data_IF_931202834421
#
_entry.id   IF_931202834421
#
_cell.length_a   1.000
_cell.length_b   1.000
_cell.length_c   1.000
_cell.angle_alpha   90.00
_cell.angle_beta   90.00
_cell.angle_gamma   90.00
#
_symmetry.space_group_name_H-M   'P 1'
#
loop_
_entity.id
_entity.type
_entity.pdbx_description
1 polymer ?
#
# COMPACT_ATOMS: atom_id res chain seq x y z
N UNK A 1 -27.56 13.71 -4.11
CA UNK A 1 -27.20 13.11 -2.54
C UNK A 1 -28.22 11.88 -2.28
N UNK A 2 -28.94 11.20 -2.33
CA UNK A 2 -29.25 9.80 -1.73
C UNK A 2 -28.98 9.07 -2.96
N UNK A 3 -29.00 8.96 -4.05
CA UNK A 3 -28.60 8.03 -5.11
C UNK A 3 -26.78 7.59 -4.72
N UNK A 4 -26.40 8.67 -4.81
CA UNK A 4 -24.57 8.60 -4.23
C UNK A 4 -24.67 7.99 -2.86
N UNK A 5 -25.41 8.28 -1.78
CA UNK A 5 -25.01 7.45 -0.53
C UNK A 5 -25.75 6.04 -0.66
N UNK A 6 -26.22 5.55 -1.35
CA UNK A 6 -26.98 4.14 -1.92
C UNK A 6 -25.76 3.57 -2.33
N UNK A 7 -25.11 4.09 -3.68
CA UNK A 7 -24.45 3.49 -4.26
C UNK A 7 -22.82 3.11 -3.53
N UNK A 8 -22.21 4.38 -2.63
CA UNK A 8 -21.26 4.18 -1.37
C UNK A 8 -21.91 3.04 -0.58
N UNK A 9 -22.96 3.00 -0.30
CA UNK A 9 -23.07 2.04 1.05
C UNK A 9 -23.36 0.23 0.31
N UNK A 10 -24.10 0.64 -0.95
CA UNK A 10 -23.92 -0.87 -1.44
C UNK A 10 -22.62 -1.37 -2.03
N UNK A 11 -21.42 -0.42 -2.62
CA UNK A 11 -20.05 -0.59 -2.41
C UNK A 11 -19.37 -1.60 -1.51
N UNK A 12 -19.66 -1.02 -0.24
CA UNK A 12 -19.08 -1.12 0.77
C UNK A 12 -19.00 -2.14 1.35
N UNK A 13 -20.68 -2.34 1.40
CA UNK A 13 -21.27 -4.02 1.45
C UNK A 13 -20.68 -5.02 0.76
N UNK A 14 -20.56 -4.45 -0.82
CA UNK A 14 -20.08 -5.43 -1.54
C UNK A 14 -18.62 -6.16 -1.04
N UNK A 15 -17.97 -4.98 -0.81
CA UNK A 15 -16.40 -5.26 -0.56
C UNK A 15 -16.06 -5.97 1.19
N UNK A 16 -17.16 -5.47 2.20
CA UNK A 16 -17.37 -6.38 3.32
C UNK A 16 -17.92 -7.57 3.45
N UNK A 17 -18.56 -8.04 2.35
CA UNK A 17 -19.01 -9.37 1.93
C UNK A 17 -17.78 -10.54 1.44
N UNK A 18 -17.17 -9.38 0.42
CA UNK A 18 -15.84 -10.12 0.08
C UNK A 18 -14.64 -10.86 0.86
N UNK A 19 -14.44 -9.68 1.78
CA UNK A 19 -13.99 -10.11 3.07
C UNK A 19 -13.87 -11.46 3.83
N UNK A 20 -15.51 -11.17 4.07
CA UNK A 20 -16.62 -12.07 5.32
C UNK A 20 -16.74 -13.26 4.63
N UNK A 21 -16.45 -13.81 3.37
CA UNK A 21 -16.75 -14.50 2.73
C UNK A 21 -15.89 -15.30 2.12
N UNK A 22 -14.66 -14.83 2.27
CA UNK A 22 -13.28 -15.05 1.53
C UNK A 22 -13.45 -15.10 0.43
N UNK A 23 -13.72 -14.27 -0.77
CA UNK A 23 -14.51 -14.68 -1.99
C UNK A 23 -14.14 -13.50 -2.40
N UNK A 24 -13.43 -13.22 -3.88
CA UNK A 24 -13.69 -11.95 -4.29
C UNK A 24 -14.85 -11.68 -5.22
N UNK A 25 -15.11 -10.55 -5.40
CA UNK A 25 -16.54 -9.69 -5.87
C UNK A 25 -16.36 -8.98 -7.04
N UNK A 26 -17.32 -8.70 -7.71
CA UNK A 26 -17.45 -7.83 -9.58
C UNK A 26 -17.14 -6.45 -8.71
N UNK A 27 -16.33 -6.28 -9.87
CA UNK A 27 -15.87 -4.68 -10.05
C UNK A 27 -16.86 -3.73 -9.13
N UNK A 28 -16.92 -3.05 -8.29
CA UNK A 28 -17.43 -2.37 -7.59
C UNK A 28 -17.35 -0.62 -8.36
N UNK A 29 -16.95 -0.40 -9.57
CA UNK A 29 -17.15 0.52 -10.79
C UNK A 29 -18.45 0.42 -11.56
N UNK A 30 -19.12 -0.54 -10.96
CA UNK A 30 -20.65 -0.73 -11.85
C UNK A 30 -21.32 0.42 -10.80
N UNK A 31 -21.47 0.42 -9.62
CA UNK A 31 -21.79 1.10 -8.56
C UNK A 31 -21.49 2.67 -8.51
N UNK A 32 -19.91 2.66 -8.68
CA UNK A 32 -19.02 4.11 -8.43
C UNK A 32 -19.18 5.02 -9.81
N UNK A 33 -19.34 4.11 -11.13
CA UNK A 33 -18.42 5.07 -12.14
C UNK A 33 -17.00 4.47 -11.92
N UNK A 34 -16.30 4.27 -13.01
CA UNK A 34 -14.98 3.87 -13.35
C UNK A 34 -13.90 5.44 -13.23
N UNK A 35 -14.28 6.18 -12.85
CA UNK A 35 -13.62 7.28 -12.43
C UNK A 35 -13.83 8.16 -11.48
N UNK A 36 -14.85 8.23 -10.37
CA UNK A 36 -15.10 8.96 -9.51
C UNK A 36 -14.41 8.61 -8.52
N UNK A 37 -13.37 8.84 -8.29
CA UNK A 37 -12.16 8.45 -7.29
C UNK A 37 -12.72 9.62 -5.85
N UNK A 38 -13.49 10.27 -5.56
CA UNK A 38 -14.10 10.70 -4.55
C UNK A 38 -15.23 9.78 -4.12
N UNK A 39 -16.00 8.77 -4.63
CA UNK A 39 -16.83 8.27 -4.39
C UNK A 39 -16.34 7.10 -4.08
N UNK A 40 -14.91 6.55 -4.34
CA UNK A 40 -14.24 5.37 -4.23
C UNK A 40 -13.75 5.65 -2.56
N UNK A 41 -13.08 6.62 -2.56
CA UNK A 41 -12.12 7.10 -1.37
C UNK A 41 -13.63 7.53 -0.06
N UNK A 42 -14.57 7.17 -0.44
CA UNK A 42 -15.81 7.58 0.43
C UNK A 42 -16.74 5.93 0.93
N UNK A 43 -16.41 5.30 0.06
CA UNK A 43 -16.48 3.83 0.08
C UNK A 43 -15.35 3.19 0.96
N UNK A 44 -14.18 3.74 1.11
CA UNK A 44 -12.31 3.39 1.35
C UNK A 44 -12.83 3.87 3.24
N UNK A 45 -13.30 5.31 3.66
CA UNK A 45 -13.68 5.98 4.73
C UNK A 45 -14.69 4.90 5.32
N UNK A 46 -15.42 4.66 4.81
CA UNK A 46 -17.06 3.83 5.61
C UNK A 46 -16.12 2.46 6.12
N UNK A 47 -15.27 1.57 5.49
CA UNK A 47 -14.94 0.58 5.41
C UNK A 47 -13.29 0.83 6.45
N UNK A 48 -12.95 1.82 6.70
CA UNK A 48 -11.71 1.36 7.56
C UNK A 48 -12.27 2.14 9.06
N UNK A 49 -13.57 3.00 9.05
CA UNK A 49 -14.47 3.44 10.07
C UNK A 49 -14.99 2.33 10.81
N UNK A 50 -15.42 1.36 10.16
CA UNK A 50 -15.78 -0.35 10.64
C UNK A 50 -14.62 -0.73 11.13
N UNK A 51 -13.44 -1.02 10.43
CA UNK A 51 -12.49 -1.18 11.42
C UNK A 51 -12.06 -0.89 12.62
N UNK A 52 -12.22 0.44 12.31
CA UNK A 52 -11.63 1.14 13.50
C UNK A 52 -12.51 0.89 14.91
N UNK A 53 -14.04 1.18 14.98
CA UNK A 53 -15.28 0.93 15.19
C UNK A 53 -14.93 -0.53 15.97
N UNK A 54 -14.63 -1.51 15.32
CA UNK A 54 -14.38 -2.55 15.85
C UNK A 54 -13.05 -3.14 16.49
N UNK A 55 -12.08 -1.66 16.99
CA UNK A 55 -10.81 -1.98 17.84
C UNK A 55 -9.75 -1.88 16.80
N UNK A 56 -9.94 -1.96 15.37
CA UNK A 56 -7.99 -2.02 14.77
C UNK A 56 -7.41 -0.78 14.78
N UNK A 57 -6.43 -0.52 14.80
CA UNK A 57 -5.96 0.54 15.13
C UNK A 57 -4.73 1.34 13.69
N UNK A 58 -5.30 2.23 13.34
CA UNK A 58 -4.43 2.84 12.34
C UNK A 58 -3.00 2.87 12.66
N UNK A 59 -1.95 2.41 11.98
CA UNK A 59 -0.53 2.83 11.82
C UNK A 59 0.31 3.04 10.58
N UNK A 60 -0.39 3.90 10.09
CA UNK A 60 0.15 4.72 8.73
C UNK A 60 -0.70 4.29 7.45
N UNK A 61 -0.07 4.72 6.27
CA UNK A 61 -0.96 4.23 4.87
C UNK A 61 -0.06 4.06 3.89
N UNK A 62 -0.57 3.28 2.83
CA UNK A 62 0.59 2.80 1.49
C UNK A 62 0.21 3.93 0.61
N UNK A 63 0.84 3.42 -0.70
CA UNK A 63 0.71 4.34 -2.19
C UNK A 63 0.53 3.79 -2.86
N UNK A 64 -0.30 3.33 -4.13
CA UNK A 64 0.10 2.46 -4.69
C UNK A 64 -0.01 3.32 -6.21
N UNK A 65 -0.18 2.26 -6.85
CA UNK A 65 -0.18 2.34 -8.39
C UNK A 65 1.18 3.94 -8.40
N UNK A 66 2.03 4.22 -8.29
CA UNK A 66 3.66 4.69 -8.64
C UNK A 66 4.30 4.64 -9.62
N UNK A 67 4.44 3.30 -9.56
CA UNK A 67 5.38 2.25 -10.43
C UNK A 67 4.60 2.33 -11.98
N UNK A 68 4.98 2.91 -13.32
CA UNK A 68 4.96 3.10 -14.46
C UNK A 68 4.49 1.71 -15.14
N UNK A 69 5.38 0.48 -14.53
CA UNK A 69 5.22 -0.52 -15.28
C UNK A 69 3.96 -1.42 -14.51
N UNK A 70 3.55 -1.04 -12.99
CA UNK A 70 2.24 -1.32 -12.09
C UNK A 70 1.05 -0.19 -12.79
N UNK A 71 1.28 0.27 -12.91
CA UNK A 71 0.12 1.46 -13.66
C UNK A 71 -0.29 1.21 -15.19
N UNK A 72 0.66 0.56 -15.72
CA UNK A 72 0.54 0.01 -17.44
C UNK A 72 -0.46 -1.60 -17.16
N UNK A 73 0.34 -2.23 -15.81
CA UNK A 73 -0.40 -3.84 -15.34
C UNK A 73 -1.44 -3.49 -15.36
N UNK A 74 -2.35 -2.21 -14.86
CA UNK A 74 -3.56 -2.46 -14.23
C UNK A 74 -4.39 -1.16 -15.45
N UNK A 75 -4.03 -0.80 -16.09
CA UNK A 75 -4.15 0.68 -17.16
C UNK A 75 -4.84 1.89 -16.28
N UNK A 76 -4.23 1.94 -15.21
CA UNK A 76 -4.63 2.85 -14.12
C UNK A 76 -3.00 4.24 -13.60
N UNK A 77 -3.43 5.33 -14.16
CA UNK A 77 -2.52 5.80 -14.53
C UNK A 77 -2.40 7.40 -13.45
N UNK A 78 -2.63 7.06 -12.52
CA UNK A 78 -2.68 7.93 -11.26
C UNK A 78 -2.57 6.99 -10.08
N UNK A 79 -1.73 7.73 -8.74
CA UNK A 79 -1.54 7.19 -7.86
C UNK A 79 -2.66 7.26 -6.80
N UNK A 80 -2.87 6.23 -5.93
CA UNK A 80 -4.15 5.96 -4.66
C UNK A 80 -3.09 6.15 -3.07
N UNK A 81 -4.03 5.44 -2.19
CA UNK A 81 -3.33 5.44 -1.30
C UNK A 81 -4.54 4.77 -0.19
N UNK A 82 -4.41 3.91 0.61
CA UNK A 82 -4.90 2.71 1.26
C UNK A 82 -4.45 2.86 2.88
N UNK A 83 -4.89 2.93 3.63
CA UNK A 83 -4.51 2.73 5.25
C UNK A 83 -4.21 1.84 5.73
N UNK A 84 -2.90 1.40 6.95
CA UNK A 84 -2.12 0.47 7.06
C UNK A 84 -2.59 0.48 9.12
N UNK A 85 -3.22 -0.80 9.08
CA UNK A 85 -3.74 -1.19 10.55
C UNK A 85 -2.92 -2.31 11.25
N UNK A 86 -2.94 -2.36 12.41
CA UNK A 86 -1.98 -2.75 13.29
C UNK A 86 -1.86 -4.85 13.01
N UNK A 87 -3.34 -5.32 12.94
CA UNK A 87 -3.38 -6.34 12.42
C UNK A 87 -2.96 -7.06 10.88
N UNK A 88 -2.40 -5.94 9.79
CA UNK A 88 -1.44 -5.92 8.72
C UNK A 88 -0.26 -5.67 9.02
N UNK A 89 0.59 -5.80 9.84
CA UNK A 89 1.94 -5.74 10.11
C UNK A 89 2.89 -6.88 10.85
N UNK A 90 3.67 -6.89 10.21
CA UNK A 90 4.53 -8.35 10.40
C UNK A 90 5.88 -7.75 10.22
N UNK A 91 6.83 -8.45 11.30
CA UNK A 91 8.39 -8.72 11.73
C UNK A 91 8.88 -9.73 10.34
N UNK A 92 10.25 -8.59 9.49
CA UNK A 92 11.33 -9.97 9.69
C UNK A 92 10.87 -11.47 10.22
N UNK A 93 10.72 -12.50 9.11
CA UNK A 93 10.16 -13.87 8.81
C UNK A 93 9.30 -14.15 10.02
N UNK A 94 8.24 -13.37 10.06
CA UNK A 94 7.10 -13.35 11.04
C UNK A 94 6.39 -14.39 9.70
N UNK A 95 5.74 -14.95 10.03
CA UNK A 95 4.35 -16.11 9.26
C UNK A 95 3.30 -14.85 8.55
N UNK A 96 2.72 -14.65 7.68
CA UNK A 96 2.15 -14.25 6.74
C UNK A 96 1.20 -15.29 6.83
N UNK A 97 -0.35 -15.26 7.45
CA UNK A 97 -1.49 -16.64 6.84
C UNK A 97 -1.70 -16.58 5.62
N UNK A 98 -1.39 -17.36 4.99
CA UNK A 98 -2.00 -17.37 3.25
C UNK A 98 -3.74 -17.61 3.49
N UNK A 99 -4.02 -18.25 4.31
CA UNK A 99 -5.93 -18.61 4.45
C UNK A 99 -6.25 -17.16 4.88
N UNK A 100 -5.63 -16.27 5.13
CA UNK A 100 -5.92 -14.98 5.20
C UNK A 100 -6.34 -14.08 3.71
N UNK A 101 -5.70 -14.37 2.77
CA UNK A 101 -5.32 -13.69 1.76
C UNK A 101 -6.26 -13.80 0.94
N UNK A 102 -6.77 -13.29 -0.08
CA UNK A 102 -8.03 -13.86 -1.56
C UNK A 102 -6.98 -13.86 -2.90
N UNK A 103 -6.40 -13.33 -3.30
CA UNK A 103 -5.18 -12.89 -4.26
C UNK A 103 -4.32 -12.58 -4.76
N UNK A 104 -3.37 -12.91 -3.78
CA UNK A 104 -2.17 -12.29 -3.12
C UNK A 104 -1.23 -11.82 -4.37
N UNK A 105 -0.26 -10.66 -4.11
CA UNK A 105 0.99 -10.49 -4.71
C UNK A 105 1.43 -9.90 -3.72
N UNK A 106 3.17 -10.25 -4.06
CA UNK A 106 4.15 -9.44 -3.15
C UNK A 106 5.01 -8.05 -3.75
N UNK A 107 4.88 -7.62 -3.46
CA UNK A 107 6.38 -6.33 -3.91
C UNK A 107 7.33 -5.50 -2.64
N UNK A 108 8.30 -5.24 -3.66
CA UNK A 108 9.05 -4.69 -2.29
C UNK A 108 9.20 -2.93 -2.56
N UNK A 109 9.24 -2.55 -1.34
CA UNK A 109 9.23 -0.84 -1.29
C UNK A 109 10.17 -0.59 -0.04
N UNK A 110 10.29 1.01 0.08
CA UNK A 110 10.83 1.42 1.32
C UNK A 110 9.36 1.76 2.33
N UNK A 111 9.84 1.64 3.03
CA UNK A 111 9.08 2.31 4.01
C UNK A 111 9.76 3.42 4.73
N UNK A 112 8.62 4.05 5.12
CA UNK A 112 9.55 5.31 5.96
C UNK A 112 8.56 5.73 7.29
N UNK A 113 9.22 6.13 8.41
CA UNK A 113 8.50 5.99 9.76
C UNK A 113 9.35 7.28 10.00
N UNK A 114 7.76 7.67 10.57
CA UNK A 114 7.79 9.26 10.87
C UNK A 114 8.16 9.24 12.44
N UNK A 115 8.71 10.34 12.60
CA UNK A 115 9.02 11.10 13.98
C UNK A 115 8.13 12.41 14.38
N UNK A 116 7.54 12.72 13.35
CA UNK A 116 6.81 14.08 13.66
C UNK A 116 6.13 13.95 12.20
N UNK A 117 5.23 14.61 12.53
CA UNK A 117 3.22 14.88 11.90
C UNK A 117 3.83 15.61 10.73
N UNK A 118 2.70 15.45 9.73
CA UNK A 118 2.91 16.63 8.33
C UNK A 118 1.46 16.80 8.19
N UNK A 119 0.97 17.68 8.50
CA UNK A 119 -0.46 18.01 8.67
C UNK A 119 -0.67 19.15 7.81
N UNK A 120 0.21 20.02 6.61
CA UNK A 120 -0.12 20.77 6.15
C UNK A 120 -0.13 20.45 4.64
N UNK A 121 -1.11 21.46 3.86
CA UNK A 121 -1.64 21.27 2.34
C UNK A 121 -0.36 21.20 1.44
N UNK A 122 0.72 22.06 1.69
CA UNK A 122 1.68 22.35 0.98
C UNK A 122 2.97 21.20 0.96
N UNK A 123 2.98 19.74 1.80
CA UNK A 123 3.90 19.47 2.45
C UNK A 123 5.18 19.29 1.49
N UNK A 124 6.42 19.43 1.38
CA UNK A 124 7.26 19.35 0.36
C UNK A 124 8.34 18.17 0.62
N UNK A 125 9.51 17.88 -0.44
CA UNK A 125 9.91 16.70 0.06
C UNK A 125 11.17 16.89 1.34
N UNK A 126 11.43 18.13 1.51
CA UNK A 126 11.85 18.59 2.55
C UNK A 126 11.27 18.72 3.86
N UNK A 127 10.02 18.12 4.15
CA UNK A 127 9.36 18.51 4.86
C UNK A 127 9.42 16.82 5.40
N UNK A 128 9.22 15.85 3.99
CA UNK A 128 9.72 14.15 4.82
C UNK A 128 10.71 14.21 4.69
N UNK A 129 11.61 14.66 4.36
CA UNK A 129 12.97 14.35 5.04
C UNK A 129 13.66 15.03 6.43
N UNK A 130 12.69 15.74 7.06
CA UNK A 130 12.69 16.69 8.68
C UNK A 130 11.85 15.85 9.19
N UNK A 131 10.68 15.17 8.49
CA UNK A 131 9.93 14.46 9.59
C UNK A 131 10.06 12.88 9.76
N UNK A 132 11.11 12.22 8.56
CA UNK A 132 11.17 10.72 8.46
C UNK A 132 12.38 10.31 9.99
N UNK A 133 12.37 10.10 10.54
CA UNK A 133 13.40 9.71 11.13
C UNK A 133 14.38 8.09 10.64
N UNK A 134 13.72 7.09 10.40
CA UNK A 134 14.29 6.32 9.59
C UNK A 134 13.91 6.06 8.53
N UNK A 135 14.30 4.85 7.63
CA UNK A 135 13.44 4.04 6.76
C UNK A 135 14.09 2.51 7.04
N UNK A 136 12.95 1.08 6.29
CA UNK A 136 13.12 -0.07 6.26
C UNK A 136 13.13 -0.55 5.08
N UNK A 137 13.90 -1.50 5.01
CA UNK A 137 13.33 -2.18 3.65
C UNK A 137 11.81 -3.22 3.84
N UNK A 138 11.14 -2.93 2.97
CA UNK A 138 9.68 -3.29 3.41
C UNK A 138 8.95 -4.45 2.58
N UNK A 139 8.09 -5.54 2.54
CA UNK A 139 7.45 -6.18 1.62
C UNK A 139 6.02 -5.69 1.58
N UNK A 140 5.59 -5.35 0.59
CA UNK A 140 4.04 -5.37 0.84
C UNK A 140 3.39 -6.38 -0.12
N UNK A 141 2.31 -7.46 0.97
CA UNK A 141 1.77 -8.37 -0.01
C UNK A 141 0.24 -7.61 0.01
N UNK A 142 -0.28 -6.81 -1.70
CA UNK A 142 -0.99 -6.69 -2.02
C UNK A 142 -1.98 -7.51 -2.06
N UNK A 143 -3.48 -7.55 -1.75
CA UNK A 143 -4.40 -8.55 -1.99
C UNK A 143 -5.71 -7.76 -2.04
N UNK A 144 -6.64 -8.14 -3.57
CA UNK A 144 -7.64 -7.78 -4.60
C UNK A 144 -9.23 -8.47 -3.75
N UNK A 145 -10.14 -7.84 -3.05
CA UNK A 145 -11.66 -8.44 -2.80
C UNK A 145 -12.08 -8.37 -4.65
N UNK A 146 -11.53 -7.72 -5.26
CA UNK A 146 -12.34 -7.70 -7.07
C UNK A 146 -11.55 -8.89 -7.64
N UNK A 147 -12.26 -9.43 -8.28
CA UNK A 147 -12.32 -10.99 -9.05
C UNK A 147 -11.41 -10.69 -10.23
N UNK A 148 -10.76 -11.56 -10.23
CA UNK A 148 -9.38 -11.27 -11.35
C UNK A 148 -8.18 -10.26 -11.63
N UNK A 149 -8.44 -9.27 -10.57
CA UNK A 149 -7.58 -7.94 -10.20
C UNK A 149 -8.53 -7.48 -11.65
N UNK A 150 -9.08 -7.51 -12.02
CA UNK A 150 -10.19 -6.07 -12.97
C UNK A 150 -10.17 -5.35 -12.10
N UNK A 151 -9.11 -4.42 -12.29
CA UNK A 151 -9.36 -3.22 -11.58
C UNK A 151 -9.28 -1.38 -12.57
N UNK A 152 -10.39 -0.83 -12.15
CA UNK A 152 -10.03 0.48 -12.24
C UNK A 152 -9.33 1.39 -10.99
N UNK A 153 -9.91 2.72 -10.92
CA UNK A 153 -8.83 3.46 -10.15
C UNK A 153 -10.12 3.61 -8.58
N UNK A 154 -10.98 3.66 -9.12
CA UNK A 154 -12.26 3.27 -7.95
C UNK A 154 -12.71 2.45 -7.39
N UNK A 155 -12.48 0.96 -8.28
CA UNK A 155 -12.27 -0.50 -7.15
C UNK A 155 -10.84 -0.49 -6.80
N UNK A 156 -9.79 -0.09 -6.87
CA UNK A 156 -8.33 -0.33 -6.05
C UNK A 156 -8.71 0.45 -5.08
N UNK A 157 -8.83 1.92 -5.28
CA UNK A 157 -9.08 3.02 -3.55
C UNK A 157 -10.51 2.80 -2.92
N UNK A 158 -11.86 1.85 -3.18
CA UNK A 158 -12.58 2.00 -2.61
C UNK A 158 -12.11 0.61 -1.65
N UNK A 159 -11.28 -0.55 -1.92
CA UNK A 159 -10.80 -1.91 -1.89
C UNK A 159 -9.49 -1.32 -0.99
N UNK A 160 -9.35 -0.24 -0.35
CA UNK A 160 -8.38 0.14 0.22
C UNK A 160 -6.77 -0.46 0.09
N UNK A 161 -7.15 0.38 -1.55
CA UNK A 161 -5.66 0.53 -2.80
C UNK A 161 -5.58 -1.35 -2.71
N UNK A 162 -6.25 -1.97 -2.65
CA UNK A 162 -5.69 -3.61 -2.30
C UNK A 162 -4.66 -3.87 -1.41
N UNK A 163 -4.74 -2.95 -0.43
CA UNK A 163 -3.92 -3.48 0.63
C UNK A 163 -4.03 -5.18 1.14
N UNK A 164 -3.27 -5.99 2.01
CA UNK A 164 -3.52 -7.04 2.51
C UNK A 164 -2.42 -7.12 4.02
N UNK A 165 -1.56 -7.39 3.72
CA UNK A 165 -0.23 -7.35 4.82
C UNK A 165 1.01 -6.79 4.31
N UNK A 166 1.84 -6.18 5.27
CA UNK A 166 3.07 -5.45 5.61
C UNK A 166 4.21 -6.27 5.92
N UNK A 167 5.59 -6.79 5.47
CA UNK A 167 6.46 -7.39 6.49
C UNK A 167 7.67 -6.23 6.37
N UNK A 168 7.46 -5.68 7.60
CA UNK A 168 8.63 -4.85 7.67
C UNK A 168 10.38 -5.64 8.33
N UNK A 169 11.68 -5.15 7.77
CA UNK A 169 12.68 -5.32 7.90
C UNK A 169 13.18 -4.79 9.69
N UNK A 170 13.74 -5.06 10.38
CA UNK A 170 13.88 -4.85 11.51
C UNK A 170 15.46 -4.10 12.31
N UNK A 171 16.43 -3.56 10.69
CA UNK A 171 17.51 -2.68 11.19
C UNK A 171 16.90 -1.24 10.69
N UNK A 172 16.87 -0.13 11.25
CA UNK A 172 16.57 0.91 11.06
C UNK A 172 17.75 1.76 10.00
N UNK A 173 17.80 2.65 8.78
CA UNK A 173 18.31 2.96 8.05
C UNK A 173 18.34 4.65 8.22
N UNK A 174 18.91 5.35 8.87
CA UNK A 174 19.01 6.77 8.55
C UNK A 174 18.88 7.18 6.58
N UNK A 175 18.12 8.36 6.32
CA UNK A 175 17.99 8.84 4.88
C UNK A 175 18.88 9.49 4.46
N UNK A 176 19.93 10.27 5.36
CA UNK A 176 21.17 10.58 5.23
C UNK A 176 22.08 9.89 4.20
N UNK A 177 22.66 10.32 3.54
CA UNK A 177 23.96 10.30 2.57
C UNK A 177 23.62 8.71 1.42
N UNK A 178 21.92 8.53 1.30
CA UNK A 178 21.62 7.71 0.37
C UNK A 178 20.74 8.38 -0.25
N UNK A 179 21.32 8.09 -1.54
CA UNK A 179 20.62 7.87 -3.08
C UNK A 179 18.97 7.11 -3.11
N UNK A 180 17.97 7.60 -2.12
CA UNK A 180 16.68 6.52 -2.30
C UNK A 180 16.02 6.70 -3.81
N UNK A 181 16.48 7.45 -4.66
CA UNK A 181 16.49 7.24 -6.04
C UNK A 181 16.58 6.05 -6.73
N UNK A 182 18.54 6.56 -6.77
CA UNK A 182 18.78 5.21 -7.62
C UNK A 182 19.44 3.97 -6.61
N UNK A 183 18.83 3.58 -5.55
CA UNK A 183 18.86 2.41 -4.98
C UNK A 183 18.16 1.26 -5.67
N UNK A 184 19.11 -0.04 -5.92
CA UNK A 184 18.64 -0.91 -6.29
C UNK A 184 17.95 -1.81 -5.16
N UNK A 185 16.56 -2.72 -6.35
CA UNK A 185 15.91 -3.61 -5.74
C UNK A 185 16.23 -4.77 -6.18
N UNK A 186 16.12 -5.92 -5.42
CA UNK A 186 15.84 -7.43 -6.10
C UNK A 186 14.90 -8.00 -4.86
N UNK A 187 13.67 -8.96 -5.26
CA UNK A 187 12.69 -9.44 -4.55
C UNK A 187 12.98 -11.32 -5.32
N UNK A 188 13.40 -11.95 -4.31
CA UNK A 188 13.56 -13.46 -4.61
C UNK A 188 12.15 -14.24 -3.52
N UNK A 189 12.32 -15.11 -4.91
CA UNK A 189 11.15 -16.27 -4.40
C UNK A 189 11.94 -17.12 -4.34
N UNK A 190 11.65 -17.85 -3.25
CA UNK A 190 12.39 -19.40 -2.82
C UNK A 190 14.12 -19.57 -3.26
N UNK A 191 14.69 -18.10 -2.85
CA UNK A 191 16.07 -18.05 -3.29
C UNK A 191 16.49 -17.38 -4.96
N UNK A 192 15.01 -17.80 -5.80
CA UNK A 192 15.20 -17.17 -7.42
C UNK A 192 14.53 -15.67 -7.50
N UNK A 193 15.34 -14.77 -8.22
CA UNK A 193 15.17 -13.15 -8.39
C UNK A 193 14.00 -14.14 -9.30
N UNK A 194 12.98 -12.73 -8.71
CA UNK A 194 11.42 -12.80 -9.44
C UNK A 194 11.05 -11.62 -9.80
N UNK A 195 11.77 -10.41 -9.56
CA UNK A 195 11.38 -9.07 -9.57
C UNK A 195 12.90 -8.65 -9.19
N UNK A 196 12.78 -6.99 -9.92
CA UNK A 196 13.94 -6.08 -9.96
C UNK A 196 13.78 -5.10 -10.19
N UNK A 197 13.79 -3.73 -9.59
CA UNK A 197 13.74 -2.69 -9.90
C UNK A 197 14.70 -1.76 -9.09
N UNK A 198 14.11 -0.19 -8.73
CA UNK A 198 15.26 0.64 -7.97
C UNK A 198 14.10 1.81 -7.50
N UNK A 199 14.62 2.89 -6.55
CA UNK A 199 14.04 3.85 -5.97
C UNK A 199 12.67 4.85 -7.16
N UNK A 200 13.74 5.07 -8.28
CA UNK A 200 13.16 5.57 -9.22
C UNK A 200 12.10 5.31 -10.02
N UNK A 201 11.59 4.05 -9.84
CA UNK A 201 10.04 3.31 -10.37
C UNK A 201 9.31 4.34 -9.42
N UNK A 202 9.52 4.60 -8.16
CA UNK A 202 8.27 5.21 -7.01
C UNK A 202 7.99 6.61 -7.80
N UNK A 203 6.99 6.86 -8.27
CA UNK A 203 7.04 8.18 -8.96
C UNK A 203 8.69 9.35 -8.77
N UNK A 204 9.62 8.46 -9.69
CA UNK A 204 10.65 9.14 -10.06
C UNK A 204 11.23 9.87 -8.70
N UNK A 205 10.52 9.46 -7.42
CA UNK A 205 11.50 9.24 -6.05
C UNK A 205 10.41 8.85 -4.81
N UNK A 206 10.68 7.97 -4.17
CA UNK A 206 9.80 7.73 -2.87
C UNK A 206 9.48 8.65 -1.72
N UNK A 207 10.77 9.60 -1.80
CA UNK A 207 10.49 10.45 -0.98
C UNK A 207 9.51 11.77 -1.66
N UNK A 208 9.66 11.75 -2.75
CA UNK A 208 8.19 12.15 -3.59
C UNK A 208 6.97 12.09 -3.65
N UNK A 209 7.16 10.43 -3.81
CA UNK A 209 5.74 10.25 -3.52
C UNK A 209 5.41 10.21 -2.00
N UNK A 210 5.94 9.52 -0.83
CA UNK A 210 4.94 10.41 0.71
C UNK A 210 5.20 11.49 0.81
N UNK A 211 5.23 12.49 0.24
CA UNK A 211 5.16 14.35 -0.30
C UNK A 211 4.04 14.20 -0.85
N UNK A 212 3.63 13.37 -1.95
CA UNK A 212 2.59 12.98 -2.62
C UNK A 212 1.24 12.70 -1.62
N UNK A 213 1.67 11.78 -1.15
CA UNK A 213 0.58 11.19 0.19
C UNK A 213 -0.17 12.43 1.29
N UNK A 214 0.74 13.20 1.31
CA UNK A 214 0.70 14.29 2.82
C UNK A 214 -0.42 14.68 2.49
N UNK A 215 -0.01 15.26 1.16
CA UNK A 215 -0.94 16.28 0.14
C UNK A 215 -2.11 15.88 -0.20
N UNK A 216 -2.24 14.60 -0.31
CA UNK A 216 -3.79 14.10 -1.05
C UNK A 216 -4.46 13.45 0.49
N UNK A 217 -3.45 13.71 1.74
CA UNK A 217 -4.34 13.02 2.67
C UNK A 217 -4.96 14.17 3.73
N UNK A 218 -4.36 15.35 3.52
CA UNK A 218 -4.74 16.81 4.29
C UNK A 218 -5.98 17.66 3.21
N UNK A 219 -5.73 17.12 1.97
CA UNK A 219 -6.90 18.03 1.17
C UNK A 219 -8.05 16.86 1.38
N UNK A 220 -8.12 15.67 2.18
CA UNK A 220 -9.29 14.60 2.54
C UNK A 220 -9.54 14.55 4.08
N UNK A 221 -9.03 15.90 4.70
CA UNK A 221 -9.09 15.89 6.62
C UNK A 221 -8.36 15.26 7.15
N UNK A 222 -7.28 14.69 6.78
CA UNK A 222 -6.17 13.37 7.04
C UNK A 222 -5.00 14.01 7.33
N UNK A 223 -4.44 13.29 8.04
CA UNK A 223 -2.44 13.67 7.87
C UNK A 223 -1.74 12.92 8.38
N UNK A 224 -0.49 12.40 7.98
CA UNK A 224 0.46 11.89 8.90
C UNK A 224 1.10 12.27 10.17
N UNK A 225 1.01 11.53 10.74
CA UNK A 225 1.68 11.27 12.30
C UNK A 225 2.81 10.92 12.50
N UNK A 226 3.37 11.17 13.59
CA UNK A 226 4.38 10.76 14.25
C UNK A 226 4.17 9.20 14.50
N UNK A 227 5.25 8.24 14.39
CA UNK A 227 4.89 6.76 14.34
C UNK A 227 4.03 5.76 13.24
N UNK A 228 3.59 6.88 12.18
CA UNK A 228 3.03 6.46 11.43
C UNK A 228 4.02 5.13 10.45
N UNK A 229 3.79 4.56 10.14
CA UNK A 229 4.46 3.88 8.80
C UNK A 229 4.22 4.32 7.34
N UNK A 230 4.61 4.71 6.46
CA UNK A 230 4.81 5.02 5.23
C UNK A 230 5.01 4.19 3.77
N UNK A 231 4.55 3.32 3.50
CA UNK A 231 4.89 2.81 2.62
C UNK A 231 4.73 2.91 0.99
N UNK A 232 5.97 3.43 0.65
CA UNK A 232 6.22 4.61 -0.46
C UNK A 232 5.29 4.51 -1.54
N UNK A 233 5.34 3.38 -1.88
CA UNK A 233 4.78 2.74 -3.37
C UNK A 233 6.36 1.50 -3.72
N UNK A 234 6.01 0.62 -4.61
CA UNK A 234 6.68 -0.45 -5.28
C UNK A 234 8.17 0.09 -6.21
N UNK A 235 9.01 -0.67 -5.70
CA UNK A 235 10.23 -0.12 -6.30
C UNK A 235 10.27 -1.44 -7.66
N UNK A 236 9.64 -2.25 -7.91
CA UNK A 236 9.83 -2.93 -9.17
C UNK A 236 8.32 -3.56 -9.80
N UNK A 237 8.33 -4.69 -10.26
CA UNK A 237 6.69 -5.45 -10.99
C UNK A 237 6.63 -6.04 -9.70
N UNK A 238 5.22 -6.17 -9.10
CA UNK A 238 4.41 -7.14 -8.13
C UNK A 238 4.76 -8.50 -8.77
N UNK A 239 4.88 -9.55 -7.92
CA UNK A 239 4.70 -10.63 -8.53
C UNK A 239 3.79 -12.19 -7.53
N UNK A 240 2.85 -12.73 -8.47
CA UNK A 240 1.37 -13.80 -7.82
C UNK A 240 2.61 -14.40 -7.02
N UNK A 241 1.50 -14.75 -5.37
CA UNK A 241 2.10 -15.78 -4.30
C UNK A 241 0.74 -16.56 -4.87
N UNK A 242 1.58 -18.12 -5.01
CA UNK A 242 0.63 -18.95 -5.87
C UNK A 242 0.35 -20.53 -4.86
N UNK A 243 0.53 -20.19 -3.49
CA UNK A 243 0.75 -20.83 -2.10
C UNK A 243 2.34 -20.77 -1.26
N UNK A 244 2.11 -21.58 -0.13
CA UNK A 244 2.89 -20.95 0.59
C UNK A 244 5.03 -21.10 -0.20
N UNK A 245 5.53 -20.16 0.45
CA UNK A 245 6.83 -19.78 0.15
C UNK A 245 7.38 -18.44 0.85
N UNK A 246 8.88 -17.82 0.67
CA UNK A 246 9.26 -17.03 1.22
C UNK A 246 9.88 -16.16 0.12
N UNK A 247 9.38 -14.81 0.34
CA UNK A 247 9.68 -13.65 -0.99
C UNK A 247 11.66 -12.97 0.34
N UNK A 248 12.34 -13.01 -0.37
CA UNK A 248 13.51 -11.79 0.12
C UNK A 248 13.65 -11.30 -0.84
N UNK A 249 13.53 -9.78 -0.09
CA UNK A 249 14.08 -8.46 -0.45
C UNK A 249 15.56 -7.91 0.44
N UNK A 250 15.94 -7.42 -1.17
CA UNK A 250 17.66 -6.44 -1.03
C UNK A 250 17.58 -5.58 -1.65
N UNK A 251 17.26 -4.44 -0.51
CA UNK A 251 17.50 -3.11 -1.25
C UNK A 251 19.26 -2.65 -1.07
N UNK A 252 19.82 -2.33 -2.32
CA UNK A 252 21.17 -2.01 -1.87
C UNK A 252 21.33 -0.71 -0.52
N UNK A 253 22.57 -1.36 -0.36
CA UNK A 253 23.26 -0.89 1.21
C UNK A 253 22.62 -0.83 2.27
N UNK A 254 21.47 -1.38 2.47
CA UNK A 254 20.11 -1.68 3.62
C UNK A 254 20.14 -3.69 3.97
N UNK A 255 19.89 -3.61 5.38
CA UNK A 255 19.64 -5.14 5.43
C UNK A 255 18.45 -6.25 4.68
N UNK A 256 18.32 -6.95 4.54
CA UNK A 256 17.45 -7.77 3.58
C UNK A 256 16.03 -8.61 4.75
N UNK A 257 14.88 -7.82 4.27
CA UNK A 257 13.45 -8.21 5.06
C UNK A 257 13.08 -9.80 4.18
N UNK A 258 12.52 -10.84 5.02
CA UNK A 258 11.84 -11.62 4.63
C UNK A 258 10.56 -12.00 5.06
N UNK A 259 9.41 -12.63 3.96
CA UNK A 259 8.03 -12.52 3.89
C UNK A 259 7.86 -13.73 3.88
N UNK A 260 7.83 -14.32 5.08
CA UNK A 260 7.41 -15.84 4.79
C UNK A 260 5.85 -15.85 4.78
N UNK A 261 4.98 -16.91 3.38
CA UNK A 261 3.97 -17.20 3.43
C UNK A 261 3.58 -18.45 3.68
N UNK A 262 2.66 -18.26 4.89
CA UNK A 262 2.73 -19.71 5.33
C UNK A 262 1.05 -20.50 4.66
#
# INVERSE_FOLDING_TARGET
MRAAVTATASAAARLTAARAQRLPCAPVRDLLGANDINAAYAVQSVLNEARIAAGARVVGAKIGLTAAAVQRQFGVYRPDFGVLFDDMIYAHAQPVPLDSLLQPRAEGELAFVLGRDIDHPGASVADVLRATDFVLPAIEIVDSRIEGWDLAITDTVADNASSGAVVLGTTPHSLRDRDLVSIKMRLSRNGAQVSSGAGSACLGSPVAAVAWLARELVRRGQFLRAGDVVMSGALGPMVPVTGSCSFRLQLEGMAEVEAVIA
#
